data_IF_014551870924
#
_entry.id   IF_014551870924
#
_cell.length_a   1.000
_cell.length_b   1.000
_cell.length_c   1.000
_cell.angle_alpha   90.00
_cell.angle_beta   90.00
_cell.angle_gamma   90.00
#
_symmetry.space_group_name_H-M   'P 1'
#
loop_
_entity.id
_entity.type
_entity.pdbx_description
1 polymer ?
#
# COMPACT_ATOMS: atom_id res chain seq x y z
N UNK A 1 -7.52 -14.12 -27.49
CA UNK A 1 -6.46 -13.60 -28.22
C UNK A 1 -4.87 -13.29 -27.34
N UNK A 2 -4.17 -13.95 -28.69
CA UNK A 2 -3.10 -13.24 -27.32
C UNK A 2 -2.15 -12.39 -27.91
N UNK A 3 -1.96 -11.46 -26.33
CA UNK A 3 -1.10 -10.28 -26.95
C UNK A 3 0.08 -10.66 -25.96
N UNK A 4 0.72 -10.08 -26.13
CA UNK A 4 2.19 -10.03 -25.27
C UNK A 4 1.92 -9.99 -23.68
N UNK A 5 1.01 -9.70 -23.14
CA UNK A 5 0.25 -9.62 -22.10
C UNK A 5 -0.40 -10.89 -21.61
N UNK A 6 -0.76 -11.78 -22.38
CA UNK A 6 -2.05 -12.97 -22.13
C UNK A 6 -0.95 -13.97 -21.14
N UNK A 7 0.22 -13.98 -21.02
CA UNK A 7 0.66 -14.96 -20.48
C UNK A 7 2.00 -14.54 -19.02
N UNK A 8 1.35 -13.63 -18.86
CA UNK A 8 1.88 -12.90 -17.45
C UNK A 8 1.62 -13.36 -16.25
N UNK A 9 2.51 -13.81 -15.44
CA UNK A 9 2.23 -14.76 -14.21
C UNK A 9 2.04 -13.70 -13.04
N UNK A 10 2.76 -12.52 -12.90
CA UNK A 10 3.15 -11.62 -11.91
C UNK A 10 2.74 -10.16 -12.18
N UNK A 11 1.51 -9.46 -10.97
CA UNK A 11 1.79 -8.43 -11.23
C UNK A 11 1.80 -7.46 -9.87
N UNK A 12 2.34 -6.92 -9.84
CA UNK A 12 2.96 -5.90 -8.39
C UNK A 12 2.36 -4.95 -8.35
N UNK A 13 2.30 -4.32 -7.22
CA UNK A 13 2.08 -2.58 -7.12
C UNK A 13 3.35 -2.39 -6.35
N UNK A 14 3.64 -0.72 -6.48
CA UNK A 14 5.04 -0.04 -6.34
C UNK A 14 4.17 1.19 -5.69
N UNK A 15 4.39 0.99 -4.03
CA UNK A 15 4.75 2.32 -3.43
C UNK A 15 5.89 3.13 -3.89
N UNK A 16 5.70 4.47 -3.81
CA UNK A 16 6.73 5.49 -2.99
C UNK A 16 6.60 5.78 -1.69
N UNK A 17 7.33 5.85 -0.93
CA UNK A 17 7.84 6.01 0.20
C UNK A 17 8.77 7.16 0.48
N UNK A 18 8.71 7.68 1.67
CA UNK A 18 9.78 8.91 2.05
C UNK A 18 10.62 8.20 2.57
N UNK A 19 10.51 7.28 3.92
CA UNK A 19 11.41 6.50 4.33
C UNK A 19 10.64 5.30 4.06
N UNK A 20 11.40 4.45 3.66
CA UNK A 20 11.36 2.77 3.53
C UNK A 20 11.56 2.12 5.22
N UNK A 21 12.07 2.43 5.78
CA UNK A 21 12.20 1.70 7.67
C UNK A 21 10.97 1.67 7.89
N UNK A 22 10.42 3.33 8.14
CA UNK A 22 8.99 3.51 8.80
C UNK A 22 8.20 2.89 7.91
N UNK A 23 8.16 2.80 6.76
CA UNK A 23 7.02 1.83 5.84
C UNK A 23 7.00 0.43 6.23
N UNK A 24 8.58 -0.28 6.21
CA UNK A 24 8.11 -1.60 6.45
C UNK A 24 7.76 -1.87 7.58
N UNK A 25 8.03 -1.25 8.64
CA UNK A 25 7.84 -1.47 10.22
C UNK A 25 6.44 -1.29 10.27
N UNK A 26 5.37 -0.44 9.41
CA UNK A 26 4.03 0.01 9.78
C UNK A 26 3.58 -1.26 8.50
N UNK A 27 3.49 -1.58 7.77
CA UNK A 27 2.83 -2.68 6.94
C UNK A 27 3.37 -4.11 7.33
N UNK A 28 4.65 -4.14 7.87
CA UNK A 28 4.80 -5.36 8.53
C UNK A 28 4.26 -5.50 10.19
N UNK A 29 4.15 -4.94 10.76
CA UNK A 29 4.12 -4.54 12.43
C UNK A 29 2.59 -4.31 12.35
N UNK A 30 1.97 -3.34 11.93
CA UNK A 30 0.95 -3.04 11.73
C UNK A 30 -0.32 -3.58 10.97
N UNK A 31 -0.01 -3.63 9.45
CA UNK A 31 -0.75 -4.57 8.82
C UNK A 31 -0.63 -6.12 8.48
N UNK A 32 0.18 -6.63 9.23
CA UNK A 32 0.63 -8.10 8.82
C UNK A 32 1.59 -8.43 7.51
N UNK A 33 2.17 -7.62 6.84
CA UNK A 33 2.42 -7.77 5.74
C UNK A 33 3.81 -8.71 5.41
N UNK A 34 4.19 -9.89 5.13
CA UNK A 34 5.96 -10.34 5.35
C UNK A 34 6.61 -9.55 4.66
N UNK A 35 7.55 -9.80 5.13
CA UNK A 35 8.91 -8.68 4.42
C UNK A 35 9.75 -9.66 4.11
N UNK A 36 9.84 -9.70 2.60
CA UNK A 36 10.12 -10.52 1.84
C UNK A 36 12.02 -10.14 1.43
N UNK A 37 12.29 -8.55 0.93
CA UNK A 37 13.39 -8.44 0.86
C UNK A 37 13.21 -6.78 1.49
N UNK A 38 14.50 -6.29 2.58
CA UNK A 38 14.97 -5.50 3.03
C UNK A 38 16.79 -5.06 3.11
N UNK A 39 16.79 -4.52 1.63
CA UNK A 39 17.94 -4.59 1.39
C UNK A 39 18.38 -2.65 2.17
N UNK A 40 19.62 -2.23 2.45
CA UNK A 40 19.81 -0.58 3.28
C UNK A 40 19.62 0.11 1.49
N UNK A 41 19.05 0.26 0.91
CA UNK A 41 18.98 0.79 -0.12
C UNK A 41 17.82 1.90 -0.62
N UNK A 42 16.48 2.36 0.65
CA UNK A 42 15.42 2.49 0.16
C UNK A 42 15.11 1.94 -0.54
N UNK A 43 14.86 0.36 -0.25
CA UNK A 43 13.84 -0.34 -1.18
C UNK A 43 13.08 -1.29 -0.51
N UNK A 44 12.41 -2.20 -0.58
CA UNK A 44 11.63 -3.13 -0.03
C UNK A 44 10.81 -3.74 -0.57
N UNK A 45 10.83 -5.51 -0.31
CA UNK A 45 9.34 -5.88 -1.04
C UNK A 45 8.89 -6.81 -0.02
N UNK A 46 7.49 -7.06 -0.23
CA UNK A 46 6.84 -7.20 1.03
C UNK A 46 5.71 -7.75 0.23
N UNK A 47 4.93 -9.00 1.33
CA UNK A 47 3.97 -9.71 0.62
C UNK A 47 3.05 -9.46 1.09
N UNK A 48 1.43 -10.01 1.14
CA UNK A 48 0.28 -10.34 1.77
C UNK A 48 -0.83 -10.66 1.00
N UNK A 49 -0.87 -11.85 1.17
CA UNK A 49 -2.02 -13.00 0.28
C UNK A 49 -1.23 -12.75 -0.64
N UNK A 50 -1.92 -12.61 -1.94
CA UNK A 50 -1.34 -12.98 -3.23
C UNK A 50 -0.66 -11.49 -4.21
N UNK A 51 -0.70 -10.18 -2.76
CA UNK A 51 -0.18 -8.80 -3.94
C UNK A 51 1.37 -9.02 -3.05
N UNK A 52 2.13 -8.65 -3.70
CA UNK A 52 3.42 -8.58 -3.51
C UNK A 52 3.61 -6.79 -4.00
N UNK A 53 3.91 -6.14 -2.92
CA UNK A 53 4.15 -4.67 -3.22
C UNK A 53 5.98 -4.18 -2.69
N UNK A 54 6.15 -3.29 -3.41
CA UNK A 54 7.64 -2.84 -3.75
C UNK A 54 7.48 -1.39 -2.99
N UNK A 55 8.71 -0.91 -2.21
CA UNK A 55 8.51 0.32 -1.82
C UNK A 55 9.76 0.86 -1.42
N UNK A 56 10.21 1.94 -2.62
CA UNK A 56 10.91 2.63 -3.23
C UNK A 56 11.25 4.03 -2.53
N UNK A 57 11.95 4.50 -2.16
CA UNK A 57 12.25 5.74 -1.96
C UNK A 57 12.50 6.67 -2.99
N UNK A 58 12.55 7.95 -3.23
CA UNK A 58 13.03 8.52 -4.31
C UNK A 58 14.49 8.64 -4.34
N UNK A 59 14.75 8.33 -5.58
CA UNK A 59 16.63 8.00 -5.91
C UNK A 59 16.81 6.30 -6.15
N UNK A 60 15.90 5.51 -5.34
CA UNK A 60 16.37 4.25 -4.69
C UNK A 60 15.91 3.09 -5.83
N UNK A 61 17.43 2.32 -6.23
CA UNK A 61 16.83 1.96 -7.26
C UNK A 61 16.01 2.17 -8.79
N UNK A 62 16.36 1.47 -9.82
CA UNK A 62 15.21 2.26 -11.30
C UNK A 62 14.29 2.96 -10.97
N UNK A 63 13.30 2.21 -9.93
CA UNK A 63 11.88 2.85 -10.19
C UNK A 63 11.65 4.12 -9.42
N UNK A 64 12.51 4.59 -8.73
CA UNK A 64 13.01 5.94 -7.54
C UNK A 64 14.10 7.06 -8.36
N UNK A 65 14.22 6.44 -9.72
CA UNK A 65 14.72 7.26 -10.69
C UNK A 65 13.50 9.04 -11.31
N UNK A 66 14.62 9.78 -10.79
CA UNK A 66 13.44 10.95 -11.53
C UNK A 66 13.40 10.88 -13.04
N UNK A 67 12.40 11.79 -13.50
CA UNK A 67 11.95 12.11 -14.90
C UNK A 67 12.79 12.32 -15.66
N UNK A 68 12.65 12.44 -17.31
CA UNK A 68 13.88 13.42 -18.16
C UNK A 68 13.46 15.01 -17.67
N UNK A 69 12.54 14.95 -17.40
CA UNK A 69 12.22 16.35 -16.92
C UNK A 69 12.29 16.86 -15.65
N UNK A 70 13.07 15.63 -15.12
CA UNK A 70 13.33 16.56 -13.64
C UNK A 70 12.29 16.34 -12.69
N UNK A 71 11.35 15.85 -12.77
CA UNK A 71 10.05 15.01 -11.97
C UNK A 71 10.53 14.20 -11.31
N UNK A 72 10.87 13.73 -9.84
CA UNK A 72 11.04 13.12 -9.46
C UNK A 72 9.49 12.49 -8.19
N UNK A 73 9.82 11.34 -8.48
CA UNK A 73 8.28 9.92 -8.19
C UNK A 73 8.29 10.72 -6.27
N UNK A 74 7.52 10.53 -6.03
CA UNK A 74 6.27 11.03 -4.81
C UNK A 74 4.91 10.17 -4.27
N UNK A 75 5.29 10.55 -3.04
CA UNK A 75 4.02 9.83 -2.27
C UNK A 75 2.96 10.40 -2.39
N UNK A 76 1.71 9.68 -2.27
CA UNK A 76 0.53 10.04 -2.43
C UNK A 76 0.28 9.46 -3.57
N UNK A 77 -1.27 10.54 -3.18
CA UNK A 77 -1.98 10.28 -4.87
C UNK A 77 -3.57 9.43 -4.15
N UNK A 78 -4.16 8.91 -5.40
CA UNK A 78 -5.53 8.56 -4.96
C UNK A 78 -5.57 6.73 -5.49
N UNK A 79 -4.89 6.50 -6.26
CA UNK A 79 -4.74 4.98 -6.36
C UNK A 79 -3.73 4.48 -5.20
N UNK A 80 -4.92 3.15 -4.84
CA UNK A 80 -4.47 2.32 -3.68
C UNK A 80 -4.71 1.02 -3.60
N UNK A 81 -4.08 0.27 -2.71
CA UNK A 81 -4.67 -0.96 -2.29
C UNK A 81 -5.68 -0.92 -1.62
N UNK A 82 -6.51 -2.10 -1.90
CA UNK A 82 -7.52 -2.69 -0.92
C UNK A 82 -7.50 -3.52 -0.18
N UNK A 83 -7.75 -3.58 1.48
CA UNK A 83 -7.75 -4.70 1.78
C UNK A 83 -8.89 -5.13 2.26
N UNK A 84 -9.58 -6.28 2.17
CA UNK A 84 -10.87 -6.62 2.36
C UNK A 84 -11.06 -7.38 4.03
N UNK A 85 -11.72 -6.90 4.72
CA UNK A 85 -12.40 -7.57 6.28
C UNK A 85 -13.43 -7.93 6.58
N UNK A 86 -13.73 -8.71 7.17
CA UNK A 86 -14.82 -9.30 7.60
C UNK A 86 -15.64 -8.40 8.63
N UNK A 87 -14.86 -7.65 9.25
CA UNK A 87 -15.20 -6.85 10.32
C UNK A 87 -14.55 -5.27 10.52
N UNK A 88 -15.12 -4.80 9.64
CA UNK A 88 -14.15 -3.37 9.48
C UNK A 88 -14.62 -2.47 11.07
N UNK A 89 -15.78 -2.45 11.55
CA UNK A 89 -15.07 -1.98 12.59
C UNK A 89 -14.06 -2.18 13.87
N UNK A 90 -13.83 -3.65 13.95
CA UNK A 90 -13.13 -3.88 14.57
C UNK A 90 -11.62 -3.88 13.87
N UNK A 91 -11.49 -3.40 12.65
CA UNK A 91 -10.48 -3.15 12.09
C UNK A 91 -10.09 -1.76 12.55
N UNK A 92 -11.30 -1.08 12.18
CA UNK A 92 -10.87 0.76 12.67
C UNK A 92 -10.05 0.67 13.94
N UNK A 93 -11.16 0.13 15.21
CA UNK A 93 -10.57 -0.17 16.13
C UNK A 93 -8.82 -0.49 16.80
N UNK A 94 -8.55 -1.43 15.78
CA UNK A 94 -7.56 -1.45 16.04
C UNK A 94 -6.62 -0.56 15.10
N UNK A 95 -6.76 -0.11 14.23
CA UNK A 95 -5.75 0.99 13.29
C UNK A 95 -5.59 2.64 14.54
N UNK A 96 -6.95 2.62 15.00
CA UNK A 96 -6.98 3.46 15.87
C UNK A 96 -5.78 3.48 16.99
N UNK A 97 -5.73 1.86 17.70
CA UNK A 97 -4.70 1.48 18.73
C UNK A 97 -3.78 1.53 18.17
N UNK A 98 -3.21 2.01 16.93
CA UNK A 98 -1.77 1.51 16.36
C UNK A 98 -1.82 3.04 15.86
N UNK A 99 -2.17 4.42 16.19
CA UNK A 99 -2.36 6.03 16.01
C UNK A 99 -2.12 5.93 14.23
N UNK A 100 -2.70 4.74 13.56
CA UNK A 100 -3.51 5.58 11.93
C UNK A 100 -3.78 6.68 11.92
N UNK A 101 -3.71 6.92 10.97
CA UNK A 101 -3.93 8.39 10.47
C UNK A 101 -5.12 8.10 9.24
N UNK A 102 -6.30 8.03 9.13
CA UNK A 102 -7.37 7.90 8.55
C UNK A 102 -7.80 9.52 7.75
N UNK A 103 -8.09 9.16 6.37
CA UNK A 103 -8.09 9.97 5.38
C UNK A 103 -9.80 10.89 5.45
N UNK A 104 -10.78 9.65 6.23
CA UNK A 104 -12.28 10.16 5.68
C UNK A 104 -12.67 9.06 6.92
N UNK A 105 -13.95 9.01 7.26
CA UNK A 105 -14.63 8.66 8.13
C UNK A 105 -15.35 7.70 7.73
N UNK A 106 -15.72 6.29 8.64
CA UNK A 106 -16.57 5.56 7.72
C UNK A 106 -17.35 5.74 6.51
N UNK A 107 -17.17 5.21 5.34
CA UNK A 107 -18.33 5.02 4.43
C UNK A 107 -19.26 3.77 4.01
N UNK A 108 -20.71 4.12 4.16
CA UNK A 108 -21.55 2.67 3.67
C UNK A 108 -22.22 3.24 2.68
N UNK A 109 -22.04 2.51 1.34
CA UNK A 109 -22.88 2.49 0.36
C UNK A 109 -23.11 0.68 0.02
N UNK A 110 -24.04 0.83 -1.59
CA UNK A 110 -24.83 -0.44 -1.37
C UNK A 110 -23.96 -1.45 -1.75
N UNK A 111 -22.38 -1.69 -2.09
CA UNK A 111 -21.71 -2.57 -2.51
C UNK A 111 -21.06 -2.87 -1.16
N UNK A 112 -20.89 -1.90 0.04
CA UNK A 112 -20.07 -2.19 1.12
C UNK A 112 -19.84 -0.65 2.33
N UNK A 113 -18.89 -1.09 2.98
CA UNK A 113 -18.51 -0.37 3.90
C UNK A 113 -16.95 0.08 3.64
N UNK A 114 -16.15 1.22 3.11
CA UNK A 114 -14.87 1.57 3.47
C UNK A 114 -14.78 2.71 4.07
N UNK A 115 -13.08 2.99 3.97
CA UNK A 115 -12.45 3.83 5.08
C UNK A 115 -11.28 3.79 4.64
N UNK A 116 -11.03 5.12 4.00
CA UNK A 116 -8.98 5.27 3.83
C UNK A 116 -8.44 5.34 4.85
N UNK A 117 -7.20 4.76 4.84
CA UNK A 117 -6.50 5.41 6.21
C UNK A 117 -4.98 5.49 5.40
N UNK A 118 -4.25 6.38 5.92
CA UNK A 118 -2.88 6.52 5.31
C UNK A 118 -1.27 5.64 5.97
N UNK A 119 -0.13 5.41 4.81
CA UNK A 119 0.65 4.94 5.31
C UNK A 119 1.79 6.10 5.71
N UNK A 120 2.89 5.62 6.89
CA UNK A 120 3.72 6.75 7.03
C UNK A 120 4.20 7.87 6.28
N UNK A 121 4.14 7.23 5.05
CA UNK A 121 4.63 8.26 3.88
C UNK A 121 2.99 8.96 3.13
N UNK A 122 1.96 8.73 3.63
CA UNK A 122 0.82 9.47 2.95
C UNK A 122 0.19 8.82 1.89
N UNK A 123 0.40 7.72 1.79
CA UNK A 123 0.44 6.64 0.71
C UNK A 123 -1.22 6.36 1.37
N UNK A 124 -2.19 6.16 0.01
CA UNK A 124 -3.86 5.71 0.64
C UNK A 124 -3.78 4.25 0.69
N UNK A 125 -4.46 3.88 1.83
CA UNK A 125 -4.90 2.37 2.12
C UNK A 125 -6.74 1.94 2.10
N UNK A 126 -6.93 1.19 1.60
CA UNK A 126 -8.36 1.20 2.11
C UNK A 126 -8.84 -0.19 2.54
N UNK A 127 -9.55 0.08 3.59
CA UNK A 127 -10.50 -1.34 4.43
C UNK A 127 -11.58 -0.90 3.34
N UNK A 128 -11.82 -2.49 2.98
CA UNK A 128 -13.30 -2.84 2.56
C UNK A 128 -13.65 -4.02 3.16
N UNK A 129 -15.09 -3.85 3.81
CA UNK A 129 -16.04 -4.93 4.13
C UNK A 129 -17.47 -5.34 3.12
N UNK A 130 -17.51 -6.09 2.41
CA UNK A 130 -18.10 -6.23 0.95
C UNK A 130 -19.67 -6.36 2.02
N UNK A 131 -20.83 -5.80 1.41
CA UNK A 131 -22.49 -6.23 1.85
C UNK A 131 -22.68 -7.82 1.57
N UNK A 132 -23.00 -8.50 2.80
CA UNK A 132 -23.31 -10.02 2.93
C UNK A 132 -24.32 -10.29 1.90
#
# INVERSE_FOLDING_TARGET
MDTPFSNLEKVNVRYIVSDVRLCVEFYSNVLGFAIEMNPPSGFAMLTKGNLILFLNEPGAGGAGQSMPDGTAPSPGGWNRIQLQTNDIASAIDYLKSKDVKFRNELVTAPAGKQILFLDPSGNLIEMFEPTK
#
